data_IF_546258713687
#
_entry.id   IF_546258713687
#
_cell.length_a   1.000
_cell.length_b   1.000
_cell.length_c   1.000
_cell.angle_alpha   90.00
_cell.angle_beta   90.00
_cell.angle_gamma   90.00
#
_symmetry.space_group_name_H-M   'P 1'
#
loop_
_entity.id
_entity.type
_entity.pdbx_description
1 polymer ?
#
# COMPACT_ATOMS: atom_id res chain seq x y z
N UNK A 1 1.54 -2.53 -24.12
CA UNK A 1 0.50 -3.22 -23.95
C UNK A 1 0.41 -4.29 -23.00
N UNK A 2 -0.43 -3.86 -22.30
CA UNK A 2 -0.96 -5.13 -21.01
C UNK A 2 -1.71 -6.54 -21.39
N UNK A 3 -0.94 -7.25 -21.27
CA UNK A 3 -1.49 -8.76 -21.70
C UNK A 3 -2.69 -9.10 -20.97
N UNK A 4 -3.48 -10.15 -21.50
CA UNK A 4 -4.85 -10.76 -20.85
C UNK A 4 -4.56 -11.17 -19.38
N UNK A 5 -3.33 -12.23 -19.35
CA UNK A 5 -2.59 -12.41 -18.46
C UNK A 5 -2.40 -11.26 -17.13
N UNK A 6 -2.39 -10.31 -17.71
CA UNK A 6 -1.59 -8.84 -16.58
C UNK A 6 -2.88 -8.64 -16.37
N UNK A 7 -3.89 -8.37 -17.22
CA UNK A 7 -5.05 -7.83 -16.78
C UNK A 7 -5.85 -8.44 -15.26
N UNK A 8 -6.15 -9.86 -16.05
CA UNK A 8 -6.81 -10.84 -15.24
C UNK A 8 -5.97 -10.60 -13.33
N UNK A 9 -4.49 -10.66 -13.63
CA UNK A 9 -3.96 -10.69 -12.34
C UNK A 9 -4.24 -9.02 -11.82
N UNK A 10 -4.38 -7.99 -12.30
CA UNK A 10 -4.53 -7.21 -11.66
C UNK A 10 -6.08 -7.20 -10.95
N UNK A 11 -7.33 -7.66 -12.02
CA UNK A 11 -8.29 -7.49 -11.92
C UNK A 11 -8.28 -8.43 -10.30
N UNK A 12 -7.39 -9.72 -10.04
CA UNK A 12 -7.21 -10.21 -8.67
C UNK A 12 -7.02 -9.70 -7.52
N UNK A 13 -5.64 -8.63 -7.83
CA UNK A 13 -5.36 -7.90 -6.65
C UNK A 13 -6.15 -7.16 -6.47
N UNK A 14 -6.68 -6.30 -7.38
CA UNK A 14 -7.41 -5.37 -6.97
C UNK A 14 -9.10 -5.52 -6.19
N UNK A 15 -9.43 -7.12 -6.30
CA UNK A 15 -10.84 -7.37 -5.32
C UNK A 15 -9.73 -7.78 -4.23
N UNK A 16 -8.84 -8.31 -4.23
CA UNK A 16 -8.70 -8.99 -2.50
C UNK A 16 -8.04 -7.68 -1.84
N UNK A 17 -7.04 -6.73 -2.31
CA UNK A 17 -7.13 -5.19 -1.81
C UNK A 17 -8.12 -4.61 -1.10
N UNK A 18 -8.70 -4.06 -2.32
CA UNK A 18 -10.59 -3.69 -2.09
C UNK A 18 -11.47 -3.75 -1.29
N UNK A 19 -11.70 -5.57 -0.96
CA UNK A 19 -12.60 -6.04 -1.09
C UNK A 19 -12.63 -7.06 -0.18
N UNK A 20 -11.56 -8.06 -0.13
CA UNK A 20 -10.98 -9.16 0.10
C UNK A 20 -10.48 -8.61 1.80
N UNK A 21 -9.38 -8.05 1.86
CA UNK A 21 -9.04 -7.45 3.32
C UNK A 21 -9.83 -6.54 3.81
N UNK A 22 -10.22 -7.39 4.79
CA UNK A 22 -11.41 -6.79 5.52
C UNK A 22 -11.02 -5.33 5.83
N UNK A 23 -9.63 -5.18 6.43
CA UNK A 23 -9.37 -3.71 7.29
C UNK A 23 -9.26 -3.05 6.43
N UNK A 24 -8.01 -3.03 4.61
CA UNK A 24 -8.61 -2.27 3.61
C UNK A 24 -9.65 -1.41 3.16
N UNK A 25 -10.58 -2.67 3.64
CA UNK A 25 -12.08 -2.01 2.60
C UNK A 25 -12.93 -1.15 3.66
N UNK A 26 -12.38 -1.12 5.33
CA UNK A 26 -13.01 -0.56 6.02
C UNK A 26 -12.12 0.51 5.89
N UNK A 27 -10.80 1.11 5.40
CA UNK A 27 -10.11 2.19 5.07
C UNK A 27 -10.64 2.63 4.12
N UNK A 28 -11.21 2.18 3.26
CA UNK A 28 -11.47 2.39 1.88
C UNK A 28 -10.18 2.53 0.77
N UNK A 29 -9.62 2.07 1.23
CA UNK A 29 -8.22 1.69 -0.19
C UNK A 29 -8.40 1.20 -1.50
N UNK A 30 -8.27 2.06 -2.14
CA UNK A 30 -8.25 1.80 -3.67
C UNK A 30 -7.01 1.84 -4.13
N UNK A 31 -6.90 0.87 -5.40
CA UNK A 31 -5.73 0.64 -5.98
C UNK A 31 -5.60 1.56 -7.09
N UNK A 32 -4.53 3.11 -6.88
CA UNK A 32 -4.39 3.96 -8.26
C UNK A 32 -3.60 3.35 -9.37
N UNK A 33 -2.55 2.57 -8.86
CA UNK A 33 -1.54 2.15 -9.54
C UNK A 33 -1.29 0.63 -9.41
N UNK A 34 -1.02 0.10 -10.18
CA UNK A 34 -0.43 -1.15 -10.71
C UNK A 34 1.04 -1.51 -11.31
N UNK A 35 1.82 -0.16 -11.36
CA UNK A 35 3.15 0.15 -12.12
C UNK A 35 3.85 -0.58 -10.82
N UNK A 36 4.53 -1.74 -10.91
CA UNK A 36 5.52 -2.71 -10.31
C UNK A 36 6.81 -1.73 -9.73
N UNK A 37 7.12 -0.83 -10.39
CA UNK A 37 8.27 0.36 -9.97
C UNK A 37 7.30 1.18 -8.90
N UNK A 38 6.31 1.89 -8.98
CA UNK A 38 5.88 2.41 -7.67
C UNK A 38 4.13 2.14 -7.77
N UNK A 39 3.97 1.34 -7.36
CA UNK A 39 2.41 1.20 -7.26
C UNK A 39 1.72 1.98 -6.12
N UNK A 40 0.76 2.57 -5.95
CA UNK A 40 -0.15 3.72 -5.62
C UNK A 40 -1.71 2.66 -5.01
N UNK A 41 -1.69 2.97 -3.58
CA UNK A 41 -2.87 3.26 -2.74
C UNK A 41 -3.38 4.60 -2.76
N UNK A 42 -5.26 4.74 -2.79
CA UNK A 42 -5.55 5.80 -2.59
C UNK A 42 -6.74 5.93 -1.69
N UNK A 43 -7.39 6.87 -0.74
CA UNK A 43 -8.09 6.36 0.12
C UNK A 43 -8.82 7.97 0.58
N UNK A 44 -10.46 8.71 0.18
CA UNK A 44 -10.19 9.74 0.32
C UNK A 44 -10.77 9.89 2.19
N UNK A 45 -10.69 11.07 3.19
CA UNK A 45 -10.71 11.93 3.80
C UNK A 45 -12.27 11.26 4.03
N UNK A 46 -12.33 10.94 5.86
CA UNK A 46 -13.51 10.59 6.22
C UNK A 46 -13.64 10.91 7.52
N UNK A 47 -14.75 11.12 8.21
CA UNK A 47 -14.80 11.39 10.03
C UNK A 47 -14.11 10.02 10.49
N UNK A 48 -14.31 9.03 10.04
CA UNK A 48 -13.78 7.68 10.58
C UNK A 48 -12.85 7.81 11.18
N UNK A 49 -11.47 8.90 10.08
CA UNK A 49 -10.43 8.09 9.51
C UNK A 49 -9.69 9.30 10.72
N UNK A 50 -10.78 9.84 11.20
CA UNK A 50 -9.75 11.34 12.28
C UNK A 50 -9.42 10.76 13.57
N UNK A 51 -7.91 11.10 13.81
CA UNK A 51 -7.15 10.93 14.88
C UNK A 51 -7.20 12.26 16.04
N UNK A 52 -7.68 13.11 15.61
CA UNK A 52 -7.53 14.55 16.08
C UNK A 52 -8.91 15.42 16.09
N UNK A 53 -9.70 15.19 16.78
CA UNK A 53 -10.52 15.71 16.47
C UNK A 53 -11.09 17.30 16.08
N UNK A 54 -10.30 18.09 17.38
CA UNK A 54 -9.61 19.61 17.19
C UNK A 54 -9.26 20.27 15.65
N UNK A 55 -8.21 19.33 15.42
CA UNK A 55 -7.74 19.79 14.29
C UNK A 55 -7.90 19.14 12.75
N UNK A 56 -8.70 17.95 13.16
CA UNK A 56 -9.48 17.54 12.08
C UNK A 56 -8.23 16.87 10.90
N UNK A 57 -7.62 15.74 11.37
CA UNK A 57 -6.44 15.36 10.65
C UNK A 57 -6.48 14.06 11.06
N UNK A 58 -5.92 13.25 9.91
CA UNK A 58 -5.84 12.10 9.68
C UNK A 58 -5.05 11.33 10.92
N UNK A 59 -5.94 9.87 11.65
CA UNK A 59 -5.06 9.22 12.43
C UNK A 59 -3.60 8.76 12.08
N UNK A 60 -2.45 8.74 12.86
CA UNK A 60 -1.40 8.00 12.34
C UNK A 60 -1.49 6.85 11.92
N UNK A 61 -2.00 5.87 12.32
CA UNK A 61 -2.83 4.69 12.49
C UNK A 61 -3.00 4.08 10.87
N UNK A 62 -3.82 4.92 10.76
CA UNK A 62 -4.26 5.11 9.03
C UNK A 62 -3.18 5.14 8.29
N UNK A 63 -2.68 5.76 8.28
CA UNK A 63 -0.93 6.40 7.79
C UNK A 63 -0.60 5.26 7.77
N UNK A 64 -0.20 4.65 8.57
CA UNK A 64 0.93 3.98 8.93
C UNK A 64 0.26 2.43 8.44
N UNK A 65 -1.07 1.92 8.69
CA UNK A 65 -1.82 0.91 7.99
C UNK A 65 -1.24 0.72 6.39
N UNK A 66 -1.85 2.19 5.82
CA UNK A 66 -1.83 2.49 4.44
C UNK A 66 -0.76 2.13 3.65
N UNK A 67 0.60 2.90 4.43
CA UNK A 67 2.02 2.30 4.24
C UNK A 67 2.28 0.74 4.46
N UNK A 68 1.90 0.12 5.27
CA UNK A 68 2.27 -1.47 5.23
C UNK A 68 1.32 -1.82 4.19
N UNK A 69 0.41 -1.54 3.87
CA UNK A 69 -0.13 -2.41 2.80
C UNK A 69 -0.18 -2.16 1.30
N UNK A 70 0.65 -0.62 1.22
CA UNK A 70 1.04 0.03 -0.74
C UNK A 70 2.64 -1.23 -0.27
N UNK A 71 3.27 -1.62 0.96
CA UNK A 71 4.36 -2.57 0.50
C UNK A 71 4.32 -3.50 0.59
N UNK A 72 2.95 -4.42 0.85
CA UNK A 72 2.61 -5.81 0.05
C UNK A 72 2.70 -5.74 -0.83
N UNK A 73 1.58 -5.08 -1.43
CA UNK A 73 1.45 -4.59 -2.83
C UNK A 73 2.82 -4.47 -4.05
N UNK A 74 3.29 -3.75 -3.45
CA UNK A 74 4.91 -3.41 -4.20
C UNK A 74 5.35 -4.81 -4.51
N UNK A 75 5.37 -5.91 -3.04
CA UNK A 75 6.41 -7.43 -3.50
C UNK A 75 5.05 -8.26 -3.79
N UNK A 76 4.01 -7.66 -4.05
CA UNK A 76 3.00 -8.99 -4.70
C UNK A 76 3.16 -9.08 -6.11
N UNK A 77 3.33 -7.52 -6.70
CA UNK A 77 3.19 -7.24 -7.80
C UNK A 77 5.16 -7.73 -8.44
N UNK A 78 5.44 -7.65 -7.84
CA UNK A 78 7.35 -7.98 -8.32
C UNK A 78 7.29 -10.01 -8.10
N UNK A 79 6.34 -10.34 -7.12
CA UNK A 79 6.59 -11.59 -6.97
C UNK A 79 5.15 -12.35 -8.05
N UNK A 80 4.82 -11.54 -8.58
CA UNK A 80 3.23 -12.07 -9.54
C UNK A 80 3.56 -12.23 -10.72
N UNK A 81 4.83 -11.17 -11.36
CA UNK A 81 5.77 -11.19 -12.26
C UNK A 81 6.76 -13.04 -12.48
N UNK A 82 7.00 -13.33 -11.98
CA UNK A 82 7.76 -14.11 -11.44
C UNK A 82 7.18 -15.76 -10.98
N UNK A 83 5.77 -15.73 -10.82
CA UNK A 83 4.90 -16.66 -10.88
C UNK A 83 4.31 -16.91 -12.17
N UNK A 84 3.30 -17.95 -12.10
CA UNK A 84 2.04 -18.46 -12.92
C UNK A 84 0.92 -17.35 -12.22
N UNK A 85 0.98 -16.53 -11.49
CA UNK A 85 0.03 -15.51 -11.15
C UNK A 85 -1.47 -16.03 -10.48
N UNK A 86 -1.69 -17.55 -10.34
CA UNK A 86 -2.78 -18.04 -10.08
C UNK A 86 -2.82 -17.32 -8.12
N UNK A 87 -4.15 -17.75 -7.14
CA UNK A 87 -3.98 -17.20 -5.90
C UNK A 87 -3.35 -17.83 -5.10
N UNK A 88 -3.13 -19.46 -5.51
CA UNK A 88 -2.62 -20.62 -4.95
C UNK A 88 -1.34 -20.47 -4.67
N UNK A 89 -0.45 -19.62 -5.38
CA UNK A 89 0.44 -19.35 -5.38
C UNK A 89 1.17 -18.21 -5.21
N UNK A 90 0.68 -17.42 -4.44
CA UNK A 90 0.99 -16.12 -4.03
C UNK A 90 1.72 -16.38 -2.61
N UNK A 91 3.16 -16.20 -2.40
CA UNK A 91 3.52 -16.52 -1.48
C UNK A 91 3.53 -15.97 -0.04
N UNK A 92 3.74 -16.76 1.32
CA UNK A 92 3.62 -15.70 2.25
C UNK A 92 4.42 -14.69 2.47
N UNK A 93 3.53 -13.60 2.54
CA UNK A 93 4.09 -11.73 3.03
C UNK A 93 3.92 -11.78 4.11
N UNK A 94 4.66 -11.12 5.18
CA UNK A 94 4.64 -10.97 6.77
C UNK A 94 5.29 -10.09 6.62
N UNK A 95 5.03 -9.02 7.56
CA UNK A 95 5.70 -7.54 7.95
C UNK A 95 6.26 -8.23 9.42
N UNK A 96 7.43 -7.64 8.63
CA UNK A 96 8.63 -8.03 10.02
C UNK A 96 8.70 -6.92 10.88
N UNK A 97 8.65 -5.26 10.25
CA UNK A 97 9.13 -4.60 10.73
C UNK A 97 8.30 -3.09 9.96
N UNK A 98 8.17 -2.29 10.73
CA UNK A 98 7.27 -1.37 10.15
C UNK A 98 7.92 0.33 11.16
N UNK A 99 8.66 0.52 10.18
CA UNK A 99 9.07 2.48 10.73
C UNK A 99 8.18 3.84 9.76
N UNK A 100 7.42 4.92 11.08
CA UNK A 100 6.92 5.72 9.67
C UNK A 100 7.79 7.09 10.20
N UNK A 101 7.90 7.48 9.62
CA UNK A 101 8.18 9.56 9.89
C UNK A 101 7.20 10.07 9.86
N UNK A 102 6.25 10.33 10.54
CA UNK A 102 5.49 11.30 10.30
C UNK A 102 5.67 12.87 9.89
N UNK A 103 5.61 13.53 8.96
CA UNK A 103 6.32 14.83 8.97
C UNK A 103 5.33 16.07 8.61
N UNK A 104 4.12 15.80 8.00
CA UNK A 104 2.87 16.96 8.29
C UNK A 104 1.83 16.45 9.02
N UNK A 105 0.64 17.35 9.21
CA UNK A 105 -0.73 16.89 9.50
C UNK A 105 -1.40 16.30 8.44
N UNK A 106 -1.67 15.52 8.76
CA UNK A 106 -2.75 14.38 7.36
C UNK A 106 -3.94 14.93 6.77
N UNK A 107 -3.87 16.65 6.39
CA UNK A 107 -4.87 17.14 5.76
C UNK A 107 -5.12 16.98 4.76
N UNK A 108 -6.30 17.04 3.85
CA UNK A 108 -6.38 16.88 2.72
C UNK A 108 -7.94 16.55 2.25
N UNK A 109 -8.59 15.95 1.10
CA UNK A 109 -9.60 15.50 0.57
C UNK A 109 -8.91 14.08 0.72
N UNK A 110 -8.21 13.54 0.08
CA UNK A 110 -7.59 12.66 -0.27
C UNK A 110 -6.35 12.05 -0.32
N UNK A 111 -5.41 10.82 -0.31
CA UNK A 111 -4.43 10.72 0.00
C UNK A 111 -4.05 9.41 -0.64
N UNK A 112 -2.66 9.34 -1.11
CA UNK A 112 -2.48 8.60 -1.91
C UNK A 112 -0.88 7.99 -1.58
N UNK A 113 -0.69 6.79 -1.58
CA UNK A 113 0.61 6.05 -0.55
C UNK A 113 0.82 5.59 -1.67
N UNK A 114 2.52 5.74 -2.14
CA UNK A 114 3.01 5.09 -2.87
C UNK A 114 4.35 4.00 -2.06
N UNK A 115 4.80 2.86 -2.97
CA UNK A 115 5.64 1.87 -2.79
C UNK A 115 6.60 1.18 -3.34
N UNK A 116 7.68 1.37 -3.05
CA UNK A 116 8.96 0.93 -4.01
C UNK A 116 10.35 -0.01 -3.11
N UNK A 117 10.21 -0.85 -4.09
CA UNK A 117 11.57 -1.93 -3.49
C UNK A 117 12.84 -1.41 -3.75
N UNK A 118 13.19 -1.32 -2.27
CA UNK A 118 14.54 -0.70 -2.13
C UNK A 118 15.78 -2.18 -2.28
N UNK A 119 15.21 -3.09 -1.80
CA UNK A 119 15.60 -4.53 -2.32
C UNK A 119 15.00 -5.53 -1.90
N UNK A 120 14.69 -6.79 -2.58
CA UNK A 120 14.16 -7.68 -2.62
C UNK A 120 15.12 -8.97 -3.15
N UNK A 121 15.68 -10.16 -1.46
CA UNK A 121 16.11 -10.97 -1.49
C UNK A 121 15.23 -12.15 -1.52
N UNK A 122 15.90 -13.25 -1.44
CA UNK A 122 15.21 -14.92 -1.91
C UNK A 122 14.15 -14.87 -0.44
N UNK A 123 14.49 -14.28 0.58
CA UNK A 123 13.64 -14.35 2.39
C UNK A 123 13.31 -12.95 2.24
N UNK A 124 13.61 -12.05 2.09
CA UNK A 124 13.28 -10.60 3.10
C UNK A 124 13.52 -9.65 1.64
N UNK A 125 12.30 -8.58 1.72
CA UNK A 125 12.49 -7.61 1.16
C UNK A 125 12.46 -6.55 1.99
N UNK A 126 13.01 -5.34 1.51
CA UNK A 126 13.28 -3.99 2.25
C UNK A 126 12.19 -2.72 1.41
N UNK A 127 11.22 -2.26 1.95
CA UNK A 127 10.56 -1.42 0.81
C UNK A 127 10.58 0.37 1.56
N UNK A 128 10.54 1.20 0.35
CA UNK A 128 10.17 2.43 0.80
C UNK A 128 8.86 2.88 0.60
N UNK A 129 8.29 3.78 1.19
CA UNK A 129 6.81 4.16 1.33
C UNK A 129 7.05 5.71 1.46
N UNK A 130 5.96 5.84 0.88
CA UNK A 130 5.33 7.48 0.85
C UNK A 130 4.23 7.90 0.88
N UNK A 131 3.67 8.87 1.75
CA UNK A 131 2.06 9.55 1.63
C UNK A 131 2.16 11.15 1.26
N UNK A 132 1.12 10.92 0.44
CA UNK A 132 0.87 12.50 -0.06
C UNK A 132 -0.49 12.61 -0.02
N UNK A 133 -0.87 14.03 0.30
CA UNK A 133 -2.07 14.55 0.00
C UNK A 133 -2.78 14.86 -1.04
N UNK A 134 -3.94 15.48 -1.18
CA UNK A 134 -3.85 15.50 -2.83
C UNK A 134 -3.19 17.16 -3.30
N UNK A 135 -2.90 17.68 -2.55
CA UNK A 135 -1.81 19.15 -2.97
C UNK A 135 -0.87 18.31 -3.24
N UNK A 136 -0.38 17.55 -3.32
CA UNK A 136 1.44 16.54 -3.59
C UNK A 136 2.47 16.95 -1.81
N UNK A 137 1.37 17.36 -1.10
CA UNK A 137 2.23 18.11 -0.09
C UNK A 137 2.95 16.41 0.94
N UNK A 138 3.93 15.84 1.28
CA UNK A 138 4.92 14.92 1.46
C UNK A 138 4.30 14.83 3.27
N UNK A 139 3.48 13.83 3.23
CA UNK A 139 2.57 13.44 4.93
C UNK A 139 3.14 12.99 5.58
N UNK A 140 3.68 11.53 5.49
CA UNK A 140 4.95 10.59 5.93
C UNK A 140 5.65 10.06 4.57
N UNK A 141 6.51 9.14 5.28
CA UNK A 141 7.27 8.19 4.82
C UNK A 141 7.92 7.41 5.89
N UNK A 142 7.94 5.80 4.99
CA UNK A 142 7.80 4.89 5.99
C UNK A 142 9.22 4.14 5.14
N UNK A 143 9.54 2.92 6.58
CA UNK A 143 10.76 2.03 5.88
C UNK A 143 9.99 0.72 6.42
N UNK A 144 10.33 -0.46 5.68
CA UNK A 144 9.42 -1.49 5.86
C UNK A 144 10.70 -2.92 5.94
N UNK A 145 10.85 -4.32 6.21
CA UNK A 145 10.83 -5.13 5.96
C UNK A 145 9.66 -6.53 5.55
N UNK A 146 9.83 -7.17 5.01
CA UNK A 146 8.99 -8.26 4.70
C UNK A 146 9.22 -9.58 4.56
N UNK A 147 8.96 -11.07 4.74
CA UNK A 147 8.98 -11.94 4.36
C UNK A 147 8.63 -12.23 3.31
N UNK A 148 9.27 -13.09 2.54
CA UNK A 148 8.87 -12.84 1.01
C UNK A 148 9.11 -14.66 0.59
N UNK A 149 9.20 -15.46 1.18
CA UNK A 149 9.48 -16.89 0.87
C UNK A 149 8.72 -17.56 2.11
#
# INVERSE_FOLDING_TARGET
MTTKKTQALHALLRQVMEQHIAFNKHLGLKVESFDPAAPRLRFDMRPELVGNPKRQILHGGVISATLDVVGGLAIMLSLAEEMDGTPETFPNIGTIDLRVDYLRPGRGKYFIATGRIVRKGSRIAVIHMEMHNDQGELIATGGAAYVVG
#
